data_IF_725741106154
#
_entry.id   IF_725741106154
#
_cell.length_a   1.000
_cell.length_b   1.000
_cell.length_c   1.000
_cell.angle_alpha   90.00
_cell.angle_beta   90.00
_cell.angle_gamma   90.00
#
_symmetry.space_group_name_H-M   'P 1'
#
loop_
_entity.id
_entity.type
_entity.pdbx_description
1 polymer ?
#
# COMPACT_ATOMS: atom_id res chain seq x y z
N UNK A 1 5.33 12.56 5.43
CA UNK A 1 4.83 11.08 5.74
C UNK A 1 5.65 10.19 5.40
N UNK A 2 6.42 9.52 6.02
CA UNK A 2 7.80 8.34 5.79
C UNK A 2 6.78 7.28 4.77
N UNK A 3 7.37 7.11 3.71
CA UNK A 3 7.33 6.68 2.11
C UNK A 3 8.12 5.18 2.41
N UNK A 4 9.29 5.47 3.04
CA UNK A 4 10.07 4.35 2.92
C UNK A 4 9.57 3.48 4.43
N UNK A 5 9.07 3.79 5.42
CA UNK A 5 8.43 3.11 6.44
C UNK A 5 6.93 2.96 6.11
N UNK A 6 5.90 3.44 5.33
CA UNK A 6 4.72 3.13 5.53
C UNK A 6 4.82 1.64 3.74
N UNK A 7 6.13 1.60 3.33
CA UNK A 7 6.11 0.74 2.22
C UNK A 7 6.64 -0.46 3.37
N UNK A 8 7.77 -0.03 4.39
CA UNK A 8 7.92 -1.83 4.96
C UNK A 8 6.96 -2.26 5.71
N UNK A 9 6.28 -1.16 5.74
CA UNK A 9 4.47 -1.86 6.74
C UNK A 9 3.97 -2.60 5.73
N UNK A 10 3.89 -2.43 4.49
CA UNK A 10 3.63 -2.53 3.29
C UNK A 10 3.57 -4.26 2.88
N UNK A 11 5.23 -4.00 2.91
CA UNK A 11 6.23 -5.68 3.11
C UNK A 11 5.46 -6.59 3.77
N UNK A 12 5.69 -6.08 5.17
CA UNK A 12 5.38 -6.73 6.05
C UNK A 12 3.96 -7.37 6.71
N UNK A 13 3.23 -6.71 5.63
CA UNK A 13 1.66 -7.20 5.43
C UNK A 13 1.38 -8.30 4.37
N UNK A 14 2.44 -8.65 3.76
CA UNK A 14 3.02 -10.08 2.94
C UNK A 14 2.77 -9.70 1.76
N UNK A 15 2.88 -8.22 0.98
CA UNK A 15 3.18 -7.39 -0.02
C UNK A 15 4.56 -7.51 -1.28
N UNK A 16 5.01 -7.69 -1.87
CA UNK A 16 6.23 -7.71 -2.52
C UNK A 16 6.32 -6.29 -3.12
N UNK A 17 7.42 -5.63 -3.37
CA UNK A 17 8.04 -4.57 -3.65
C UNK A 17 7.94 -4.72 -5.37
N UNK A 18 7.58 -4.18 -6.23
CA UNK A 18 7.51 -3.94 -7.49
C UNK A 18 8.48 -3.05 -7.94
N UNK A 19 7.89 -1.61 -7.91
CA UNK A 19 8.58 -0.48 -8.68
C UNK A 19 8.56 0.37 -7.38
N UNK A 20 9.88 0.67 -7.10
CA UNK A 20 10.40 1.59 -6.07
C UNK A 20 10.72 2.44 -6.54
N UNK A 21 10.07 4.31 -6.97
CA UNK A 21 10.84 5.25 -7.72
C UNK A 21 10.34 6.38 -6.67
N UNK A 22 10.67 7.86 -7.06
CA UNK A 22 10.15 9.09 -6.53
C UNK A 22 8.44 9.17 -6.79
N UNK A 23 8.14 8.67 -7.92
CA UNK A 23 6.70 9.04 -8.31
C UNK A 23 5.60 8.64 -7.66
N UNK A 24 5.82 6.78 -7.49
CA UNK A 24 5.05 5.57 -6.99
C UNK A 24 5.71 4.85 -6.44
N UNK A 25 5.52 4.16 -5.66
CA UNK A 25 6.03 2.34 -5.15
C UNK A 25 4.80 1.38 -5.88
N UNK A 26 5.16 0.46 -6.23
CA UNK A 26 4.28 -0.55 -6.65
C UNK A 26 4.13 -1.56 -5.62
N UNK A 27 3.20 -2.19 -5.07
CA UNK A 27 3.26 -3.61 -4.47
C UNK A 27 2.47 -5.15 -5.06
N UNK A 28 2.73 -6.19 -5.39
CA UNK A 28 1.93 -6.91 -5.60
C UNK A 28 1.73 -8.16 -4.19
N UNK A 29 0.86 -9.02 -4.48
CA UNK A 29 -0.19 -9.70 -3.81
C UNK A 29 -1.25 -10.40 -3.43
N UNK A 30 -1.90 -10.20 -2.88
CA UNK A 30 -3.50 -10.92 -2.82
C UNK A 30 -4.25 -9.53 -3.62
N UNK A 31 -3.68 -8.50 -4.05
CA UNK A 31 -4.32 -7.56 -4.08
C UNK A 31 -2.96 -6.50 -5.34
N UNK A 32 -2.99 -5.78 -6.23
CA UNK A 32 -2.38 -4.61 -6.68
C UNK A 32 -2.25 -3.22 -5.86
N UNK A 33 -1.12 -2.87 -5.17
CA UNK A 33 -0.91 -1.90 -4.30
C UNK A 33 -0.09 -0.46 -5.25
N UNK A 34 -1.05 0.64 -5.42
CA UNK A 34 0.04 1.73 -5.97
C UNK A 34 0.49 2.65 -4.88
N UNK A 35 1.14 3.44 -4.19
CA UNK A 35 1.49 3.88 -3.20
C UNK A 35 2.02 5.39 -4.22
N UNK A 36 1.41 6.71 -3.55
CA UNK A 36 2.06 7.70 -4.24
C UNK A 36 2.68 8.56 -3.08
N UNK A 37 3.52 9.83 -3.23
CA UNK A 37 4.45 10.37 -2.55
C UNK A 37 3.26 11.26 -2.06
N UNK A 38 2.33 11.54 -2.24
CA UNK A 38 0.91 12.66 -1.45
C UNK A 38 0.27 11.15 -0.53
N UNK A 39 0.42 10.12 -0.29
CA UNK A 39 -0.18 8.93 0.46
C UNK A 39 -1.26 8.78 0.22
N UNK A 40 -1.57 9.23 -1.00
CA UNK A 40 -2.72 7.81 -1.79
C UNK A 40 -2.48 6.80 -2.12
N UNK A 41 -3.34 5.73 -2.03
CA UNK A 41 -2.84 4.42 -2.21
C UNK A 41 -3.97 3.98 -3.04
N UNK A 42 -4.03 3.76 -4.32
CA UNK A 42 -4.45 2.54 -5.51
C UNK A 42 -4.74 1.65 -4.90
N UNK A 43 -6.01 0.38 -4.48
CA UNK A 43 -6.35 -0.74 -4.48
C UNK A 43 -6.68 -0.99 -5.40
N UNK A 44 -6.03 -2.29 -6.66
CA UNK A 44 -6.87 -2.93 -7.95
C UNK A 44 -6.79 -4.26 -7.33
N UNK A 45 -8.09 -4.79 -7.51
CA UNK A 45 -8.72 -6.16 -6.83
C UNK A 45 -9.70 -6.09 -7.10
N UNK A 46 -10.32 -7.52 -7.79
CA UNK A 46 -11.95 -7.69 -7.48
C UNK A 46 -12.94 -8.38 -6.22
N UNK A 47 -11.95 -8.26 -5.34
CA UNK A 47 -12.75 -8.52 -4.06
C UNK A 47 -12.70 -7.04 -3.50
N UNK A 48 -14.29 -6.98 -3.05
CA UNK A 48 -14.79 -5.47 -2.73
C UNK A 48 -14.16 -5.76 -1.17
N UNK A 49 -14.11 -6.92 -0.73
CA UNK A 49 -13.95 -6.63 0.86
C UNK A 49 -12.44 -6.52 1.28
N UNK A 50 -11.71 -7.19 0.54
CA UNK A 50 -10.53 -7.12 0.75
C UNK A 50 -9.95 -6.09 0.47
N UNK A 51 -10.34 -4.97 -0.59
CA UNK A 51 -10.58 -3.41 -0.86
C UNK A 51 -10.03 -2.71 0.70
N UNK A 52 -11.69 -2.97 0.95
CA UNK A 52 -12.01 -2.59 2.11
C UNK A 52 -11.45 -2.69 3.72
N UNK A 53 -10.29 -3.46 3.08
CA UNK A 53 -9.69 -4.09 4.67
C UNK A 53 -8.39 -3.34 4.48
N UNK A 54 -8.05 -3.21 3.15
CA UNK A 54 -6.73 -2.31 2.96
C UNK A 54 -6.62 -1.35 2.85
N UNK A 55 -7.94 -0.26 2.41
CA UNK A 55 -8.10 0.76 2.52
C UNK A 55 -8.18 0.55 4.55
N UNK A 56 -8.61 0.42 5.22
CA UNK A 56 -8.61 0.30 6.68
C UNK A 56 -7.59 0.64 7.07
N UNK A 57 -6.34 -1.13 6.60
CA UNK A 57 -5.19 -1.15 7.22
C UNK A 57 -4.02 0.07 7.14
N UNK A 58 -4.46 0.69 5.48
CA UNK A 58 -3.82 1.99 5.51
C UNK A 58 -3.71 3.25 6.24
N UNK A 59 -5.05 3.27 6.25
CA UNK A 59 -5.22 4.72 7.34
C UNK A 59 -5.19 4.74 8.74
N UNK A 60 -4.88 3.70 9.02
CA UNK A 60 -4.84 3.26 10.09
C UNK A 60 -3.98 2.92 11.06
N UNK A 61 -2.85 1.63 9.81
CA UNK A 61 -1.46 1.28 10.95
C UNK A 61 -0.64 1.93 9.94
N UNK A 62 -0.45 1.90 8.33
CA UNK A 62 0.21 2.60 7.60
C UNK A 62 0.64 3.39 7.73
N UNK A 63 -0.50 4.55 7.09
CA UNK A 63 0.09 6.09 7.24
C UNK A 63 0.39 7.15 8.79
N UNK A 64 -0.65 6.30 9.46
CA UNK A 64 -0.64 7.35 10.91
C UNK A 64 0.24 6.91 11.80
N UNK A 65 1.69 6.73 11.57
CA UNK A 65 2.86 6.08 12.54
C UNK A 65 3.53 7.21 12.42
#
# INVERSE_FOLDING_TARGET
MDLEAVGKKIEQAGYTIGIQTRLAWTFSGPAELTLYPSGKLLVKTEDKELAAQIAQNHVKEWVRA
#
